data_IF_267983557775
#
_entry.id   IF_267983557775
#
_cell.length_a   1.000
_cell.length_b   1.000
_cell.length_c   1.000
_cell.angle_alpha   90.00
_cell.angle_beta   90.00
_cell.angle_gamma   90.00
#
_symmetry.space_group_name_H-M   'P 1'
#
loop_
_entity.id
_entity.type
_entity.pdbx_description
1 polymer ?
#
# COMPACT_ATOMS: atom_id res chain seq x y z
N UNK A 1 -18.98 1.05 -32.40
CA UNK A 1 -17.71 1.71 -31.59
C UNK A 1 -18.00 2.18 -30.24
N UNK A 2 -17.18 2.00 -29.33
CA UNK A 2 -17.45 2.53 -28.19
C UNK A 2 -17.06 3.61 -27.65
N UNK A 3 -18.41 4.32 -27.35
CA UNK A 3 -18.23 5.67 -26.93
C UNK A 3 -17.35 5.90 -26.15
N UNK A 4 -16.06 6.84 -26.70
CA UNK A 4 -15.11 7.41 -25.62
C UNK A 4 -15.90 8.11 -24.44
N UNK A 5 -16.61 7.77 -23.62
CA UNK A 5 -16.94 8.41 -21.99
C UNK A 5 -15.93 9.69 -21.96
N UNK A 6 -15.96 10.88 -22.36
CA UNK A 6 -15.07 11.40 -22.12
C UNK A 6 -15.26 11.50 -20.15
N UNK A 7 -13.58 11.83 -19.71
CA UNK A 7 -13.41 11.67 -17.97
C UNK A 7 -14.25 12.66 -17.60
N UNK A 8 -15.27 13.18 -16.52
CA UNK A 8 -15.38 14.51 -15.68
C UNK A 8 -15.60 13.57 -13.90
N UNK A 9 -15.27 14.93 -13.61
CA UNK A 9 -15.20 14.44 -11.70
C UNK A 9 -15.98 13.32 -11.45
N UNK A 10 -17.57 13.68 -11.76
CA UNK A 10 -18.30 12.94 -11.36
C UNK A 10 -17.94 11.07 -11.98
N UNK A 11 -17.19 10.94 -12.77
CA UNK A 11 -16.86 9.13 -13.23
C UNK A 11 -16.39 8.53 -12.53
N UNK A 12 -15.75 9.27 -11.32
CA UNK A 12 -15.30 8.92 -9.35
C UNK A 12 -16.25 8.06 -9.12
N UNK A 13 -17.57 8.79 -9.10
CA UNK A 13 -18.60 7.97 -8.28
C UNK A 13 -18.77 6.79 -8.71
N UNK A 14 -18.35 6.36 -10.27
CA UNK A 14 -18.96 4.94 -10.88
C UNK A 14 -17.96 3.83 -10.31
N UNK A 15 -17.99 3.05 -9.55
CA UNK A 15 -17.38 2.19 -9.09
C UNK A 15 -16.44 1.37 -9.72
N UNK A 16 -16.73 1.18 -11.26
CA UNK A 16 -16.07 0.41 -12.03
C UNK A 16 -14.80 1.15 -12.56
N UNK A 17 -15.09 2.48 -12.76
CA UNK A 17 -14.04 3.90 -12.79
C UNK A 17 -13.42 3.91 -11.95
N UNK A 18 -13.74 3.59 -10.65
CA UNK A 18 -12.93 4.34 -9.15
C UNK A 18 -12.11 3.16 -9.33
N UNK A 19 -12.10 1.75 -9.53
CA UNK A 19 -11.38 0.60 -9.06
C UNK A 19 -10.26 0.96 -9.81
N UNK A 20 -10.84 0.85 -11.40
CA UNK A 20 -9.57 0.60 -11.99
C UNK A 20 -8.69 1.98 -12.09
N UNK A 21 -8.91 3.28 -11.57
CA UNK A 21 -8.17 4.20 -11.33
C UNK A 21 -7.16 3.77 -10.39
N UNK A 22 -7.92 3.55 -9.11
CA UNK A 22 -7.19 3.48 -7.66
C UNK A 22 -6.66 2.46 -7.92
N UNK A 23 -6.90 0.73 -8.42
CA UNK A 23 -5.77 -0.03 -8.76
C UNK A 23 -4.80 0.16 -9.46
N UNK A 24 -4.80 1.09 -10.82
CA UNK A 24 -3.79 1.62 -11.39
C UNK A 24 -2.84 2.72 -10.91
N UNK A 25 -3.44 3.75 -9.99
CA UNK A 25 -2.59 4.55 -9.27
C UNK A 25 -1.72 3.36 -7.81
N UNK A 26 -2.42 2.46 -7.38
CA UNK A 26 -1.61 1.23 -6.67
C UNK A 26 -0.51 0.84 -7.44
N UNK A 27 -1.00 0.27 -8.00
CA UNK A 27 0.35 -0.56 -9.40
C UNK A 27 1.34 0.11 -9.31
N UNK A 28 1.58 1.94 -9.56
CA UNK A 28 2.37 2.54 -9.77
C UNK A 28 3.03 2.91 -8.59
N UNK A 29 2.56 2.56 -6.99
CA UNK A 29 3.08 2.88 -5.92
C UNK A 29 3.74 1.47 -5.51
N UNK A 30 3.74 0.53 -5.66
CA UNK A 30 4.01 -0.76 -5.80
C UNK A 30 5.48 -0.83 -6.21
N UNK A 31 5.04 -0.24 -7.73
CA UNK A 31 6.27 -0.51 -8.59
C UNK A 31 7.34 0.87 -7.94
N UNK A 32 7.25 1.89 -7.74
CA UNK A 32 7.66 2.56 -6.92
C UNK A 32 8.53 2.29 -5.71
N UNK A 33 8.23 1.42 -4.79
CA UNK A 33 8.33 0.78 -3.79
C UNK A 33 9.01 -0.87 -3.85
N UNK A 34 9.20 -1.29 -5.61
CA UNK A 34 9.46 -2.59 -5.48
C UNK A 34 8.78 -3.86 -4.90
N UNK A 35 7.58 -3.37 -4.97
CA UNK A 35 6.90 -4.19 -4.35
C UNK A 35 6.22 -4.11 -2.83
N UNK A 36 7.02 -3.31 -1.71
CA UNK A 36 7.14 -2.93 -0.35
C UNK A 36 5.66 -2.62 0.14
N UNK A 37 4.54 -3.07 0.38
CA UNK A 37 3.00 -3.05 0.11
C UNK A 37 3.06 -1.90 1.49
N UNK A 38 3.34 -1.94 2.27
CA UNK A 38 2.82 -1.24 3.82
C UNK A 38 3.91 0.41 3.18
N UNK A 39 4.89 0.37 2.60
CA UNK A 39 5.49 1.82 1.75
C UNK A 39 4.43 2.06 0.42
N UNK A 40 4.47 1.16 0.10
CA UNK A 40 3.20 1.46 -1.36
C UNK A 40 1.77 2.14 -0.93
N UNK A 41 1.14 1.34 0.08
CA UNK A 41 0.03 2.38 0.87
C UNK A 41 0.51 3.42 1.56
N UNK A 42 1.38 3.71 2.22
CA UNK A 42 1.88 5.09 2.85
C UNK A 42 1.58 5.75 1.67
N UNK A 43 2.45 6.25 0.59
CA UNK A 43 2.66 6.61 -0.87
C UNK A 43 1.48 6.91 -1.49
N UNK A 44 0.34 6.05 -1.44
CA UNK A 44 -0.91 6.35 -1.98
C UNK A 44 -1.63 7.58 -0.86
N UNK A 45 -1.70 7.31 0.47
CA UNK A 45 -2.16 8.22 0.90
C UNK A 45 -1.39 9.60 1.10
N UNK A 46 -0.41 9.88 1.66
CA UNK A 46 0.31 10.88 1.51
C UNK A 46 1.01 11.32 0.68
N UNK A 47 0.99 10.78 -0.41
CA UNK A 47 1.49 10.64 -1.91
C UNK A 47 3.40 10.60 -1.60
N UNK A 48 3.62 9.87 -2.95
CA UNK A 48 5.04 9.37 -3.33
C UNK A 48 6.15 10.19 -2.67
N UNK A 49 6.11 11.69 -3.44
CA UNK A 49 7.46 12.41 -2.85
C UNK A 49 7.36 13.15 -1.69
N UNK A 50 6.18 12.82 -0.57
CA UNK A 50 6.56 12.89 0.76
C UNK A 50 7.15 11.46 1.14
N UNK A 51 6.70 10.62 1.26
CA UNK A 51 6.94 9.30 1.28
C UNK A 51 9.02 9.49 0.87
N UNK A 52 8.84 9.39 -0.50
CA UNK A 52 10.52 9.23 -0.79
C UNK A 52 11.48 10.65 0.12
N UNK A 53 10.98 11.83 0.23
CA UNK A 53 11.88 12.82 1.08
C UNK A 53 11.54 12.32 2.46
N UNK A 54 10.97 11.79 2.94
CA UNK A 54 10.50 11.19 4.92
C UNK A 54 11.63 9.86 4.57
N UNK A 55 11.96 9.02 3.88
CA UNK A 55 12.63 7.51 3.92
C UNK A 55 14.34 8.49 3.49
N UNK A 56 14.43 9.25 2.48
CA UNK A 56 15.91 9.61 1.91
C UNK A 56 16.34 10.65 3.14
N UNK A 57 15.74 10.77 4.63
CA UNK A 57 15.91 11.87 5.44
C UNK A 57 16.37 10.81 6.71
N UNK A 58 16.61 9.21 6.62
CA UNK A 58 16.57 8.42 7.33
C UNK A 58 17.68 7.13 6.99
N UNK A 59 17.96 7.36 7.50
CA UNK A 59 19.54 5.86 6.74
C UNK A 59 18.97 4.59 7.44
N UNK A 60 18.27 5.05 8.52
CA UNK A 60 17.58 3.09 9.33
C UNK A 60 16.75 2.65 8.49
N UNK A 61 16.16 3.46 7.39
CA UNK A 61 15.14 2.86 6.77
C UNK A 61 15.63 2.67 4.92
N UNK A 62 17.46 2.77 4.67
CA UNK A 62 17.59 2.34 3.96
C UNK A 62 17.15 0.67 3.00
N UNK A 63 17.48 -0.07 4.33
CA UNK A 63 17.32 -1.39 3.71
C UNK A 63 15.71 -1.78 2.99
N UNK A 64 14.49 -0.82 3.73
CA UNK A 64 13.83 -1.37 4.00
C UNK A 64 12.90 -2.04 2.27
N UNK A 65 13.28 -1.50 1.48
CA UNK A 65 13.13 -1.61 0.23
C UNK A 65 13.68 -2.98 -0.25
N UNK A 66 14.73 -3.45 0.09
CA UNK A 66 15.73 -4.11 -0.36
C UNK A 66 15.22 -5.15 0.51
N UNK A 67 14.99 -5.70 2.01
CA UNK A 67 14.87 -6.01 2.75
C UNK A 67 13.65 -6.49 3.68
N UNK A 68 12.76 -6.88 2.83
CA UNK A 68 11.25 -7.09 3.06
C UNK A 68 11.33 -7.96 4.19
N UNK A 69 10.66 -7.60 5.00
CA UNK A 69 10.10 -8.82 6.79
C UNK A 69 9.58 -8.00 7.54
N UNK A 70 8.80 -9.08 8.03
CA UNK A 70 8.02 -8.39 9.10
C UNK A 70 8.82 -8.33 10.37
N UNK A 71 9.97 -8.57 10.48
CA UNK A 71 10.78 -8.43 11.67
C UNK A 71 10.44 -6.49 12.31
N UNK A 72 10.32 -6.25 13.35
CA UNK A 72 9.54 -5.44 13.82
C UNK A 72 10.57 -3.66 14.16
N UNK A 73 11.84 -4.36 13.86
CA UNK A 73 12.76 -3.47 13.52
C UNK A 73 12.67 -2.82 11.96
N UNK A 74 12.32 -3.66 10.92
CA UNK A 74 11.77 -3.33 10.03
C UNK A 74 10.18 -2.16 9.15
N UNK A 75 9.67 -2.53 10.92
CA UNK A 75 7.92 -1.84 10.35
C UNK A 75 8.18 -0.69 11.28
N UNK A 76 8.65 -0.15 12.34
CA UNK A 76 9.09 0.44 13.21
C UNK A 76 8.84 1.99 12.87
N UNK A 77 9.01 2.29 11.29
CA UNK A 77 9.46 3.78 10.60
C UNK A 77 7.56 3.97 10.74
N UNK A 78 6.97 3.01 10.34
CA UNK A 78 5.00 3.48 10.47
C UNK A 78 4.84 4.18 11.36
N UNK A 79 5.41 3.82 12.69
CA UNK A 79 4.62 4.66 14.26
C UNK A 79 5.74 5.73 14.05
N UNK A 80 6.79 6.46 13.26
CA UNK A 80 7.56 7.53 13.71
C UNK A 80 7.22 8.47 12.21
N UNK A 81 5.91 8.09 11.42
CA UNK A 81 5.88 8.90 10.44
C UNK A 81 4.94 10.18 11.11
N UNK A 82 5.10 11.57 10.12
CA UNK A 82 4.81 12.74 11.38
C UNK A 82 3.25 13.05 10.88
N UNK A 83 2.52 12.07 10.01
CA UNK A 83 1.24 12.32 9.76
C UNK A 83 0.58 11.01 10.53
N UNK A 84 -0.18 11.05 11.30
CA UNK A 84 -1.01 9.84 12.01
C UNK A 84 -2.16 9.62 11.11
N UNK A 85 -2.95 10.41 10.44
CA UNK A 85 -3.90 10.01 9.05
C UNK A 85 -3.09 8.67 8.57
N UNK A 86 -2.21 9.11 8.29
CA UNK A 86 -1.36 8.04 7.04
C UNK A 86 -1.15 6.61 7.74
N UNK A 87 -0.74 6.94 9.07
CA UNK A 87 -0.16 6.16 9.99
C UNK A 87 -1.22 4.51 10.10
N UNK A 88 -2.49 5.72 10.40
CA UNK A 88 -3.67 4.72 10.63
C UNK A 88 -3.89 3.90 9.83
N UNK A 89 -3.92 4.95 8.64
CA UNK A 89 -4.28 4.43 6.90
C UNK A 89 -3.30 3.15 6.91
N UNK A 90 -2.33 3.03 6.79
CA UNK A 90 -1.77 1.71 6.48
C UNK A 90 -2.01 0.62 7.32
N UNK A 91 -1.98 1.04 8.62
CA UNK A 91 -2.26 -0.28 9.91
C UNK A 91 -3.64 -0.46 9.55
N UNK A 92 -4.70 0.23 9.15
CA UNK A 92 -6.39 -0.17 8.53
C UNK A 92 -6.63 -1.00 7.56
N UNK A 93 -5.52 -0.66 6.97
CA UNK A 93 -5.85 -1.08 5.24
C UNK A 93 -4.81 -2.70 5.20
N UNK A 94 -3.81 -2.46 6.12
CA UNK A 94 -2.93 -4.48 6.45
C UNK A 94 -4.39 -4.84 7.05
N UNK A 95 -4.99 -4.67 8.45
CA UNK A 95 -5.47 -5.39 8.97
C UNK A 95 -6.56 -5.72 8.09
N UNK A 96 -7.32 -5.07 7.67
CA UNK A 96 -8.37 -5.23 6.23
C UNK A 96 -8.03 -6.27 5.43
N UNK A 97 -7.10 -6.02 4.77
CA UNK A 97 -6.16 -6.68 4.35
C UNK A 97 -6.16 -8.29 4.58
N UNK A 98 -5.71 -8.52 5.97
CA UNK A 98 -5.57 -9.74 6.31
C UNK A 98 -7.48 -10.07 6.74
N UNK A 99 -8.01 -9.46 7.44
CA UNK A 99 -9.13 -10.16 6.94
C UNK A 99 -10.25 -11.17 6.54
N UNK A 100 -9.72 -9.75 4.89
CA UNK A 100 -9.85 -10.06 3.99
C UNK A 100 -9.60 -11.46 3.08
N UNK A 101 -8.57 -11.93 3.52
CA UNK A 101 -7.66 -13.17 2.87
C UNK A 101 -8.81 -14.61 3.89
N UNK A 102 -8.39 -14.14 5.08
CA UNK A 102 -9.16 -15.04 6.20
C UNK A 102 -10.67 -15.49 5.55
N UNK A 103 -11.30 -14.14 5.52
CA UNK A 103 -12.86 -14.50 5.08
C UNK A 103 -12.96 -15.32 3.32
N UNK A 104 -11.77 -15.20 2.07
CA UNK A 104 -11.96 -15.53 1.05
C UNK A 104 -11.55 -17.24 1.32
N UNK A 105 -10.06 -17.44 2.47
CA UNK A 105 -9.78 -18.69 2.08
C UNK A 105 -10.42 -19.27 3.83
N UNK A 106 -11.20 -19.27 4.20
CA UNK A 106 -11.35 -19.65 5.61
C UNK A 106 -10.47 -19.80 7.07
N UNK A 107 -8.81 -19.42 6.45
CA UNK A 107 -7.56 -19.35 7.45
C UNK A 107 -6.44 -18.11 7.17
N UNK A 108 -6.09 -17.64 7.87
CA UNK A 108 -4.42 -16.89 7.70
C UNK A 108 -3.27 -17.45 7.20
N UNK A 109 -3.05 -17.29 6.28
CA UNK A 109 -1.59 -18.00 5.83
C UNK A 109 -0.93 -17.21 6.11
N UNK A 110 -0.28 -17.09 7.72
CA UNK A 110 0.62 -15.83 8.12
C UNK A 110 2.62 -16.39 7.17
N UNK A 111 2.80 -15.64 6.22
CA UNK A 111 3.97 -15.52 5.64
C UNK A 111 4.89 -14.74 6.30
N UNK A 112 6.24 -14.56 5.83
CA UNK A 112 7.24 -13.40 6.25
C UNK A 112 7.33 -13.38 4.71
N UNK A 113 7.34 -11.68 4.16
CA UNK A 113 6.71 -10.72 5.09
C UNK A 113 5.34 -10.61 5.39
N UNK A 114 4.55 -10.61 6.39
CA UNK A 114 2.97 -11.00 6.51
C UNK A 114 1.93 -10.45 5.69
N UNK A 115 2.08 -9.58 4.78
CA UNK A 115 1.30 -9.21 3.64
C UNK A 115 1.90 -9.19 2.51
N UNK A 116 2.90 -10.51 2.44
CA UNK A 116 3.10 -11.19 0.93
C UNK A 116 2.30 -12.60 0.77
N UNK A 117 1.07 -12.46 -0.28
CA UNK A 117 0.35 -14.26 -0.10
C UNK A 117 1.63 -14.71 -0.87
N UNK A 118 1.48 -16.38 -0.31
CA UNK A 118 2.17 -17.54 -0.87
C UNK A 118 1.18 -17.43 -2.59
N UNK A 119 2.40 -17.22 -3.52
CA UNK A 119 1.98 -17.76 -4.47
C UNK A 119 1.31 -18.52 -5.00
N UNK A 120 0.36 -18.93 -5.33
CA UNK A 120 -0.45 -20.03 -5.87
C UNK A 120 0.40 -20.49 -7.06
#
# INVERSE_FOLDING_TARGET
>A
ASEKRSFNIDSLYMPDMNIRLGARYLSRMLYAFKGHFPLSLAAYNAGIGRMRKWLALRPETANLISEQSSNPMNEIWMDEMPWDETNDYVKSVLRNYLVNQLLENGEMALTDPIWVTASK
#
